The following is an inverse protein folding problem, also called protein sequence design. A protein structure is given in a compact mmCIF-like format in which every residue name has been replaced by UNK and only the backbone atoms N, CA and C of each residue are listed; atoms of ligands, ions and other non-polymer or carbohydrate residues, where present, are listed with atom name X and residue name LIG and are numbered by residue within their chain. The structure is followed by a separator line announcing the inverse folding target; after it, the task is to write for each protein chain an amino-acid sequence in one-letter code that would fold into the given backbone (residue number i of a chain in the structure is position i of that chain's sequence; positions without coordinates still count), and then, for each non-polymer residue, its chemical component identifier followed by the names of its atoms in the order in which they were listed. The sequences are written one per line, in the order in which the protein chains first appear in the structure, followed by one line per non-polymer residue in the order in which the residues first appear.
data_IF_769740347333
#
_entry.id   IF_769740347333
#
_cell.length_a   1.000
_cell.length_b   1.000
_cell.length_c   1.000
_cell.angle_alpha   90.00
_cell.angle_beta   90.00
_cell.angle_gamma   90.00
#
_symmetry.space_group_name_H-M   'P 1'
#
loop_
_entity.id
_entity.type
_entity.pdbx_description
1 polymer ?
#
# COMPACT_ATOMS: atom_id res chain seq x y z
N UNK A 1 -12.77 33.15 38.57
CA UNK A 1 -11.85 34.24 38.36
C UNK A 1 -10.55 33.94 38.16
N UNK A 2 -9.77 34.87 37.49
CA UNK A 2 -9.93 35.35 36.09
C UNK A 2 -8.60 35.21 35.32
N UNK A 3 -8.31 34.90 33.92
CA UNK A 3 -7.35 35.02 33.07
C UNK A 3 -6.42 36.64 33.15
N UNK A 4 -5.27 36.33 33.05
CA UNK A 4 -3.87 37.09 32.72
C UNK A 4 -3.06 36.68 31.31
N UNK A 5 -3.64 37.91 30.60
CA UNK A 5 -3.27 38.11 29.03
C UNK A 5 -2.29 39.08 29.03
N UNK A 6 -1.12 38.59 28.04
CA UNK A 6 -0.12 39.21 27.54
C UNK A 6 -0.27 38.90 26.15
N UNK A 7 -0.65 39.71 25.19
CA UNK A 7 -0.37 40.94 23.95
C UNK A 7 1.00 40.95 23.08
N UNK A 8 0.72 40.55 22.34
CA UNK A 8 1.43 40.89 20.54
C UNK A 8 1.59 42.43 21.08
N UNK A 9 2.34 42.56 19.75
CA UNK A 9 2.90 44.01 19.03
C UNK A 9 3.12 43.35 17.39
N UNK A 10 2.15 44.33 16.55
CA UNK A 10 1.94 43.78 14.91
C UNK A 10 2.75 44.49 14.14
N UNK A 11 3.40 43.95 13.25
CA UNK A 11 3.27 44.48 11.76
C UNK A 11 4.67 45.42 11.10
N UNK A 12 5.09 44.61 10.42
CA UNK A 12 5.86 45.57 8.96
C UNK A 12 6.25 45.04 8.22
N UNK A 13 5.65 45.28 7.07
CA UNK A 13 6.27 45.14 5.79
C UNK A 13 5.38 45.81 4.80
N UNK A 14 6.08 45.54 3.46
CA UNK A 14 6.98 45.67 2.38
C UNK A 14 8.09 46.74 1.99
N UNK A 15 9.11 45.75 0.86
CA UNK A 15 8.83 46.60 -0.28
C UNK A 15 9.67 45.51 -1.00
N UNK A 16 9.26 45.94 -2.56
CA UNK A 16 9.03 44.77 -3.83
C UNK A 16 10.42 45.41 -3.99
N UNK A 17 11.30 44.36 -4.43
CA UNK A 17 12.19 44.46 -6.10
C UNK A 17 11.94 42.98 -6.99
N UNK A 18 11.27 43.57 -7.94
CA UNK A 18 11.01 42.78 -9.14
C UNK A 18 11.94 42.59 -9.79
N UNK A 19 12.90 41.32 -10.03
CA UNK A 19 13.62 40.95 -10.81
C UNK A 19 13.51 39.35 -11.69
N UNK A 20 13.06 39.87 -13.05
CA UNK A 20 12.53 38.85 -14.15
C UNK A 20 12.63 37.45 -13.73
N UNK A 21 12.25 35.82 -13.84
CA UNK A 21 12.53 34.88 -13.52
C UNK A 21 13.07 34.94 -14.55
N UNK A 22 12.85 35.13 -15.90
CA UNK A 22 13.33 35.29 -17.56
C UNK A 22 14.94 35.07 -17.66
N UNK A 23 15.55 36.12 -16.88
CA UNK A 23 16.93 35.98 -16.67
C UNK A 23 17.63 34.82 -16.52
N UNK A 24 17.27 34.41 -14.97
CA UNK A 24 17.96 33.20 -14.62
C UNK A 24 17.57 32.32 -15.31
N UNK A 25 17.11 31.83 -16.35
CA UNK A 25 16.58 30.65 -17.01
C UNK A 25 17.52 30.72 -18.12
N UNK A 26 17.76 31.90 -18.63
CA UNK A 26 19.20 32.14 -19.73
C UNK A 26 20.52 31.83 -19.17
N UNK A 27 20.76 32.38 -18.15
CA UNK A 27 22.00 31.97 -17.55
C UNK A 27 22.49 30.42 -17.28
N UNK A 28 21.14 30.10 -16.93
CA UNK A 28 21.17 28.09 -16.49
C UNK A 28 21.53 26.90 -17.80
N UNK A 29 21.42 27.69 -18.73
CA UNK A 29 21.92 27.19 -20.00
C UNK A 29 23.16 26.96 -20.64
N UNK A 30 23.95 27.80 -20.36
CA UNK A 30 25.20 27.32 -20.76
C UNK A 30 26.57 26.91 -20.34
N UNK A 31 26.58 26.17 -19.44
CA UNK A 31 27.13 25.25 -18.78
C UNK A 31 27.20 24.36 -19.51
N UNK A 32 28.17 23.97 -20.22
CA UNK A 32 28.70 22.81 -20.45
C UNK A 32 29.39 21.64 -19.50
N UNK A 33 29.20 20.39 -19.42
CA UNK A 33 30.24 20.26 -18.65
C UNK A 33 31.40 19.70 -19.09
N UNK A 34 32.76 20.52 -18.53
CA UNK A 34 33.87 19.47 -18.26
C UNK A 34 34.09 18.81 -17.93
N UNK A 35 34.36 17.62 -18.26
CA UNK A 35 35.08 16.39 -18.16
C UNK A 35 36.35 16.68 -17.14
N UNK A 36 36.85 15.56 -16.85
CA UNK A 36 38.13 15.34 -16.05
C UNK A 36 37.96 16.22 -14.67
N UNK A 37 38.19 15.00 -13.73
CA UNK A 37 39.41 14.86 -12.78
C UNK A 37 39.21 14.06 -11.63
N UNK A 38 39.84 12.78 -11.59
CA UNK A 38 39.55 12.07 -10.32
C UNK A 38 39.91 12.85 -9.11
N UNK A 39 39.04 12.80 -7.99
CA UNK A 39 38.87 12.97 -6.75
C UNK A 39 39.03 12.21 -5.71
N UNK A 40 40.67 11.49 -5.45
CA UNK A 40 40.31 11.16 -4.18
C UNK A 40 39.72 12.12 -2.65
N UNK A 41 38.77 11.76 -2.34
CA UNK A 41 39.03 12.50 -0.55
C UNK A 41 37.71 13.79 -0.81
N UNK A 42 36.84 13.72 -0.71
CA UNK A 42 36.08 14.66 -0.21
C UNK A 42 34.75 14.48 0.34
N UNK A 43 34.82 14.74 2.13
CA UNK A 43 34.04 13.79 3.22
C UNK A 43 32.69 14.07 2.83
N UNK A 44 31.75 13.13 1.74
CA UNK A 44 30.49 13.01 1.79
C UNK A 44 29.90 12.23 2.58
N UNK A 45 28.66 13.21 3.02
CA UNK A 45 27.54 12.98 4.38
C UNK A 45 27.39 11.29 4.09
N UNK A 46 27.35 10.35 4.10
CA UNK A 46 26.79 9.05 3.55
C UNK A 46 24.69 9.38 3.36
N UNK A 47 24.65 9.28 2.63
CA UNK A 47 23.05 9.16 2.73
C UNK A 47 22.50 8.03 2.45
N UNK A 48 21.14 7.63 2.99
CA UNK A 48 20.55 6.68 3.49
C UNK A 48 19.83 5.61 2.18
N UNK A 49 20.28 4.43 1.63
CA UNK A 49 19.79 3.95 0.87
C UNK A 49 21.02 3.80 -0.34
N UNK A 50 22.37 4.50 -0.17
CA UNK A 50 23.63 4.47 -0.94
C UNK A 50 23.73 2.91 -1.08
N UNK A 51 24.10 2.90 -1.67
CA UNK A 51 25.17 1.26 -1.96
C UNK A 51 26.51 1.29 -2.16
N UNK A 52 26.97 0.76 -1.04
CA UNK A 52 29.13 0.93 -0.82
C UNK A 52 29.36 -0.75 -0.50
N UNK A 53 30.71 -0.81 -0.84
CA UNK A 53 31.18 -1.72 -0.65
C UNK A 53 32.08 -1.84 0.77
N UNK A 54 32.83 -2.59 1.55
CA UNK A 54 33.58 -2.43 2.26
C UNK A 54 34.87 -3.39 1.84
N UNK A 55 36.15 -2.91 2.13
CA UNK A 55 37.56 -3.20 1.66
C UNK A 55 37.48 -3.66 0.64
N UNK A 56 38.26 -4.71 0.39
CA UNK A 56 38.59 -5.24 -1.15
C UNK A 56 37.66 -6.52 -1.19
N UNK A 57 36.35 -6.80 -0.31
CA UNK A 57 35.83 -7.90 -0.25
C UNK A 57 34.46 -7.80 -1.40
N UNK A 58 34.61 -7.04 -2.33
CA UNK A 58 33.54 -6.61 -3.97
C UNK A 58 32.08 -7.09 -3.61
N UNK A 59 31.46 -7.02 -2.03
CA UNK A 59 30.42 -7.40 -1.55
C UNK A 59 29.46 -6.20 -1.35
N UNK A 60 28.79 -5.91 -2.00
CA UNK A 60 27.81 -4.54 -2.43
C UNK A 60 26.89 -4.71 -1.17
N UNK A 61 26.98 -3.82 -0.08
CA UNK A 61 26.02 -3.52 1.21
C UNK A 61 25.38 -2.28 0.92
N UNK A 62 23.95 -1.67 1.46
CA UNK A 62 22.78 -0.72 1.61
C UNK A 62 23.31 -0.23 2.42
N UNK A 63 23.57 1.18 2.55
CA UNK A 63 23.53 1.80 4.30
C UNK A 63 21.98 2.12 4.34
N UNK A 64 21.55 1.96 5.90
CA UNK A 64 20.51 1.63 5.95
C UNK A 64 20.32 2.80 7.07
N UNK A 65 21.21 2.62 7.81
CA UNK A 65 21.58 4.40 9.28
C UNK A 65 22.73 4.49 8.90
N UNK A 66 22.70 5.97 9.21
CA UNK A 66 23.72 6.98 9.22
C UNK A 66 24.10 7.68 10.45
N UNK A 67 24.92 7.52 11.32
CA UNK A 67 25.61 8.30 12.04
C UNK A 67 26.96 9.27 11.54
N UNK A 68 26.81 10.43 12.47
CA UNK A 68 28.37 11.38 12.32
C UNK A 68 29.70 10.43 11.66
N UNK A 69 29.46 9.46 12.37
CA UNK A 69 31.39 9.30 12.03
C UNK A 69 31.24 7.67 11.61
N UNK A 70 29.55 6.68 11.30
CA UNK A 70 29.80 5.11 11.64
C UNK A 70 28.55 5.03 10.56
N UNK A 71 28.21 4.05 10.11
CA UNK A 71 26.61 3.73 9.61
C UNK A 71 26.70 2.23 9.32
N UNK A 72 25.33 1.66 8.92
CA UNK A 72 24.96 0.56 9.64
C UNK A 72 24.76 0.10 8.30
N UNK A 73 24.78 -1.20 7.67
CA UNK A 73 24.84 -1.10 6.44
C UNK A 73 24.18 -3.00 6.14
N UNK A 74 23.20 -2.87 5.38
CA UNK A 74 22.62 -4.16 5.22
C UNK A 74 22.97 -4.73 3.50
N UNK A 75 22.99 -6.11 3.44
CA UNK A 75 23.17 -6.63 2.34
C UNK A 75 21.91 -6.84 1.87
N UNK A 76 21.94 -6.54 0.32
CA UNK A 76 20.33 -6.16 -0.02
C UNK A 76 20.48 -7.97 -0.14
N UNK A 77 18.60 -8.13 -0.09
CA UNK A 77 18.17 -9.92 -0.06
C UNK A 77 18.53 -10.68 0.96
N UNK A 78 18.96 -10.14 1.81
CA UNK A 78 19.29 -11.09 3.39
C UNK A 78 19.08 -9.96 4.74
N UNK A 79 19.03 -10.72 5.76
CA UNK A 79 18.70 -9.94 6.91
C UNK A 79 20.12 -10.10 7.53
N UNK A 80 21.14 -9.91 6.51
CA UNK A 80 22.72 -9.40 7.12
C UNK A 80 22.73 -8.19 7.30
N UNK A 81 23.08 -7.59 8.50
CA UNK A 81 23.19 -5.99 8.72
C UNK A 81 24.85 -5.95 9.55
N UNK A 82 25.53 -5.43 8.90
CA UNK A 82 26.89 -4.67 9.39
C UNK A 82 26.56 -3.51 10.54
N UNK A 83 26.96 -3.44 11.46
CA UNK A 83 26.97 -2.43 12.39
C UNK A 83 28.15 -1.82 12.68
N UNK A 84 28.21 0.02 12.66
CA UNK A 84 29.11 0.70 13.11
C UNK A 84 30.14 0.26 12.02
N UNK A 85 29.90 0.49 10.83
CA UNK A 85 31.18 0.57 10.30
C UNK A 85 31.91 2.43 9.95
N UNK A 86 33.16 2.29 10.03
CA UNK A 86 33.50 3.69 9.66
C UNK A 86 33.43 4.00 8.49
N UNK A 87 33.09 6.04 8.01
CA UNK A 87 32.52 6.50 6.94
C UNK A 87 33.65 6.22 5.89
N UNK A 88 35.24 6.00 6.48
CA UNK A 88 36.41 5.80 5.59
C UNK A 88 37.03 4.60 5.15
N UNK A 89 36.00 3.59 5.71
CA UNK A 89 36.34 2.15 4.67
C UNK A 89 35.27 2.08 3.61
N UNK A 90 34.29 3.27 3.54
CA UNK A 90 33.23 2.99 2.07
C UNK A 90 34.03 3.11 1.32
N UNK A 91 33.57 2.30 -0.28
CA UNK A 91 33.96 2.57 -1.11
C UNK A 91 31.98 2.68 -1.82
N UNK A 92 31.81 4.38 -1.84
CA UNK A 92 30.47 4.21 -2.60
C UNK A 92 31.02 3.81 -4.43
N UNK A 93 29.59 2.68 -4.64
CA UNK A 93 29.38 2.05 -5.46
C UNK A 93 28.19 2.84 -6.32
N UNK A 94 29.14 3.36 -7.73
CA UNK A 94 28.15 4.44 -8.63
C UNK A 94 27.13 3.37 -8.83
N UNK A 95 25.67 4.68 -8.51
CA UNK A 95 24.50 4.26 -8.37
C UNK A 95 23.90 2.81 -9.26
N UNK A 96 23.42 2.08 -8.61
CA UNK A 96 22.77 0.86 -9.16
C UNK A 96 21.68 1.20 -9.81
N UNK A 97 21.14 1.24 -10.72
CA UNK A 97 20.75 1.61 -11.89
C UNK A 97 18.99 0.90 -11.33
N UNK A 98 17.83 1.85 -10.97
CA UNK A 98 16.87 1.26 -9.96
C UNK A 98 16.63 0.17 -10.81
N UNK A 99 16.08 -1.12 -9.54
CA UNK A 99 15.36 -1.92 -10.14
C UNK A 99 14.07 -1.77 -10.89
N UNK A 100 14.26 -1.70 -12.27
CA UNK A 100 12.59 -1.56 -13.18
C UNK A 100 11.43 -2.20 -12.18
N UNK A 101 10.72 -1.23 -11.68
CA UNK A 101 9.35 -1.51 -11.13
C UNK A 101 8.08 -1.69 -12.04
N UNK A 102 8.64 -2.89 -12.70
CA UNK A 102 7.90 -3.10 -13.66
C UNK A 102 7.77 -4.81 -13.75
N UNK A 103 7.46 -5.37 -12.63
CA UNK A 103 6.99 -6.83 -12.84
C UNK A 103 5.13 -6.41 -12.28
N UNK A 104 4.52 -5.90 -13.13
CA UNK A 104 3.13 -5.75 -13.32
C UNK A 104 2.77 -7.42 -12.67
N UNK A 105 2.59 -7.59 -11.42
CA UNK A 105 2.02 -8.96 -11.03
C UNK A 105 1.02 -9.35 -12.19
N UNK A 106 0.80 -10.53 -12.87
CA UNK A 106 -0.26 -10.62 -13.58
C UNK A 106 -1.61 -10.71 -12.86
N UNK A 107 -2.51 -10.27 -13.31
CA UNK A 107 -3.55 -10.37 -12.37
C UNK A 107 -3.80 -11.94 -12.33
N UNK A 108 -4.25 -12.66 -10.99
CA UNK A 108 -4.68 -13.79 -11.19
C UNK A 108 -5.66 -14.26 -12.86
N UNK A 109 -5.52 -15.20 -13.22
CA UNK A 109 -6.71 -15.58 -14.43
C UNK A 109 -7.97 -16.30 -13.51
N UNK A 110 -8.89 -15.48 -13.53
CA UNK A 110 -10.43 -16.01 -12.90
C UNK A 110 -10.56 -17.12 -13.56
N UNK A 111 -10.57 -18.40 -13.21
CA UNK A 111 -11.18 -19.49 -13.85
C UNK A 111 -13.07 -19.02 -13.69
N UNK A 112 -13.60 -18.86 -14.59
CA UNK A 112 -14.92 -18.56 -14.49
C UNK A 112 -15.75 -19.61 -14.36
N UNK A 113 -15.40 -20.59 -14.79
CA UNK A 113 -16.22 -22.01 -14.53
C UNK A 113 -16.64 -22.56 -13.30
N UNK A 114 -14.87 -22.35 -11.90
CA UNK A 114 -14.91 -22.68 -10.90
C UNK A 114 -15.79 -21.67 -9.96
N UNK A 115 -15.99 -20.24 -10.32
CA UNK A 115 -16.29 -19.02 -9.86
C UNK A 115 -17.99 -19.78 -9.80
N UNK A 116 -18.47 -20.20 -10.87
CA UNK A 116 -19.99 -20.54 -11.60
C UNK A 116 -20.24 -21.50 -10.76
N UNK A 117 -19.66 -23.21 -10.33
CA UNK A 117 -19.69 -24.17 -9.23
C UNK A 117 -19.87 -23.74 -8.20
N UNK A 118 -18.71 -22.94 -7.58
CA UNK A 118 -18.95 -22.60 -6.21
C UNK A 118 -20.26 -21.27 -5.74
N UNK A 119 -20.67 -20.77 -6.84
CA UNK A 119 -22.00 -19.75 -6.54
C UNK A 119 -23.16 -20.70 -6.59
N UNK A 120 -23.27 -21.76 -7.36
CA UNK A 120 -24.21 -22.69 -7.38
C UNK A 120 -24.31 -23.73 -6.12
N UNK A 121 -23.20 -24.00 -5.77
CA UNK A 121 -22.93 -24.69 -4.44
C UNK A 121 -23.24 -24.32 -3.23
N UNK A 122 -23.05 -22.86 -3.23
CA UNK A 122 -23.21 -21.92 -1.77
C UNK A 122 -24.11 -21.40 -1.98
N UNK A 123 -25.22 -21.39 -2.95
CA UNK A 123 -26.75 -21.08 -3.26
C UNK A 123 -27.87 -22.37 -2.51
N UNK A 124 -27.03 -23.38 -3.04
CA UNK A 124 -28.09 -24.71 -2.60
C UNK A 124 -27.97 -24.87 -1.20
N UNK A 125 -26.33 -25.04 -0.83
CA UNK A 125 -26.17 -25.55 0.99
C UNK A 125 -26.58 -24.46 1.35
N UNK A 126 -26.96 -22.67 1.12
CA UNK A 126 -27.38 -22.01 2.26
C UNK A 126 -28.80 -21.87 2.08
N UNK A 127 -29.59 -22.23 1.08
CA UNK A 127 -30.97 -21.91 1.20
C UNK A 127 -31.39 -23.59 1.75
N UNK A 128 -30.58 -24.38 1.09
CA UNK A 128 -31.11 -26.21 1.88
C UNK A 128 -31.07 -25.82 3.38
N UNK A 129 -30.15 -25.25 4.27
CA UNK A 129 -29.60 -24.61 5.36
C UNK A 129 -31.20 -23.67 6.08
N UNK A 130 -31.53 -23.00 5.64
CA UNK A 130 -32.36 -21.66 5.77
C UNK A 130 -33.55 -22.57 6.16
N UNK A 131 -34.06 -22.96 5.10
CA UNK A 131 -35.01 -23.93 4.63
C UNK A 131 -35.72 -24.81 5.85
N UNK A 132 -33.97 -25.53 6.28
CA UNK A 132 -34.37 -26.48 7.39
C UNK A 132 -34.60 -25.79 9.00
N UNK A 133 -33.98 -24.85 8.46
CA UNK A 133 -33.73 -24.23 10.08
C UNK A 133 -35.24 -23.42 10.48
N UNK A 134 -35.55 -22.77 9.27
CA UNK A 134 -36.93 -22.63 9.10
C UNK A 134 -38.47 -23.48 9.44
N UNK A 135 -38.12 -24.43 9.40
CA UNK A 135 -38.89 -25.90 9.44
C UNK A 135 -39.39 -25.75 10.40
N UNK A 136 -37.75 -26.20 11.49
CA UNK A 136 -37.52 -26.52 12.97
C UNK A 136 -37.95 -25.33 13.41
N UNK A 137 -37.82 -24.12 13.55
CA UNK A 137 -38.57 -23.03 14.07
C UNK A 137 -40.02 -22.96 13.88
N UNK A 138 -40.45 -23.27 12.66
CA UNK A 138 -42.31 -23.62 12.78
C UNK A 138 -42.66 -24.65 13.31
N UNK A 139 -42.01 -25.27 13.72
CA UNK A 139 -42.36 -26.80 14.43
C UNK A 139 -42.09 -26.38 15.75
N UNK A 140 -41.28 -26.11 16.46
CA UNK A 140 -41.03 -25.54 17.69
C UNK A 140 -42.30 -23.94 17.98
N UNK A 141 -42.61 -23.31 16.88
CA UNK A 141 -43.50 -22.41 17.23
C UNK A 141 -45.13 -23.00 17.25
N UNK A 142 -45.17 -23.78 16.50
CA UNK A 142 -46.52 -24.72 16.13
C UNK A 142 -47.51 -25.01 17.64
N UNK A 143 -45.49 -26.05 18.27
CA UNK A 143 -45.60 -26.93 19.72
C UNK A 143 -46.02 -25.32 20.79
N UNK A 144 -45.90 -24.16 20.81
CA UNK A 144 -45.83 -23.22 21.52
C UNK A 144 -47.39 -22.29 21.14
N UNK A 145 -48.41 -23.00 20.16
CA UNK A 145 -49.53 -22.46 19.94
C UNK A 145 -49.52 -20.99 19.17
N UNK A 146 -48.96 -20.62 18.28
CA UNK A 146 -48.30 -19.25 17.46
C UNK A 146 -49.21 -19.48 16.26
N UNK A 147 -49.97 -18.59 16.09
CA UNK A 147 -51.47 -17.98 14.87
C UNK A 147 -50.12 -18.22 13.94
N UNK A 148 -50.84 -19.14 12.68
CA UNK A 148 -50.92 -19.26 11.57
C UNK A 148 -50.23 -17.70 10.64
N UNK A 149 -50.43 -17.09 11.31
CA UNK A 149 -50.15 -15.89 10.02
C UNK A 149 -48.58 -15.32 10.79
N UNK A 150 -48.25 -15.42 11.49
CA UNK A 150 -46.34 -15.90 12.30
C UNK A 150 -45.75 -16.48 11.15
N UNK A 151 -46.90 -17.83 11.00
CA UNK A 151 -45.93 -19.27 10.51
C UNK A 151 -45.83 -18.72 9.13
N UNK A 152 -46.59 -17.98 8.19
CA UNK A 152 -46.60 -17.62 6.79
C UNK A 152 -45.73 -16.32 6.67
N UNK A 153 -45.61 -15.86 7.51
CA UNK A 153 -44.51 -14.90 7.69
C UNK A 153 -42.88 -15.58 7.66
N UNK A 154 -42.63 -16.35 8.36
CA UNK A 154 -41.68 -17.24 8.12
C UNK A 154 -40.96 -17.97 7.14
N UNK A 155 -42.28 -18.35 6.02
CA UNK A 155 -42.51 -19.01 4.48
C UNK A 155 -41.85 -18.12 4.22
N UNK A 156 -43.09 -16.56 3.95
CA UNK A 156 -42.53 -14.94 3.33
C UNK A 156 -41.23 -15.04 2.94
N UNK A 157 -40.52 -15.02 4.32
CA UNK A 157 -39.11 -15.02 4.59
C UNK A 157 -38.32 -15.76 3.71
N UNK A 158 -38.46 -17.07 4.01
CA UNK A 158 -38.14 -17.98 3.05
C UNK A 158 -37.78 -17.92 1.41
N UNK A 159 -38.92 -17.62 1.17
CA UNK A 159 -39.26 -17.12 -0.30
C UNK A 159 -38.33 -15.94 -0.76
N UNK A 160 -38.38 -14.84 -0.19
CA UNK A 160 -37.48 -13.74 -0.23
C UNK A 160 -36.47 -14.07 -0.35
N UNK A 161 -35.60 -14.66 0.53
CA UNK A 161 -34.49 -15.20 1.34
C UNK A 161 -33.80 -15.51 -0.89
N UNK A 162 -34.57 -16.60 -1.06
CA UNK A 162 -34.08 -17.32 -2.19
C UNK A 162 -34.32 -16.61 -3.56
N UNK A 163 -35.81 -15.61 -3.18
CA UNK A 163 -35.36 -14.45 -4.88
C UNK A 163 -34.44 -13.22 -4.75
N UNK A 164 -33.95 -13.41 -3.28
CA UNK A 164 -32.69 -12.20 -3.37
C UNK A 164 -31.34 -12.73 -3.65
N UNK A 165 -31.03 -14.46 -3.24
CA UNK A 165 -30.08 -14.94 -4.14
C UNK A 165 -29.98 -15.16 -5.23
N UNK A 166 -31.10 -15.51 -5.89
CA UNK A 166 -30.99 -15.80 -7.36
C UNK A 166 -30.91 -14.32 -8.41
N UNK A 167 -31.45 -13.13 -7.54
CA UNK A 167 -30.85 -12.18 -8.41
C UNK A 167 -29.73 -11.54 -8.08
N UNK A 168 -29.14 -11.59 -6.76
CA UNK A 168 -27.29 -11.74 -6.91
C UNK A 168 -26.58 -12.31 -7.45
N UNK A 169 -27.08 -14.06 -7.84
CA UNK A 169 -26.20 -14.86 -9.03
C UNK A 169 -26.65 -13.98 -10.21
N UNK A 170 -27.76 -14.13 -10.41
CA UNK A 170 -28.03 -13.27 -12.19
C UNK A 170 -27.29 -11.92 -12.24
N UNK A 171 -26.95 -11.10 -11.40
CA UNK A 171 -26.43 -9.74 -11.32
C UNK A 171 -24.41 -10.60 -11.56
N UNK A 172 -24.05 -11.20 -10.65
CA UNK A 172 -22.58 -11.84 -10.75
C UNK A 172 -22.55 -12.64 -12.20
N UNK A 173 -23.39 -13.27 -12.74
CA UNK A 173 -23.52 -13.84 -14.14
C UNK A 173 -23.46 -12.85 -14.75
N UNK A 174 -24.43 -12.11 -14.88
CA UNK A 174 -23.95 -10.52 -16.07
C UNK A 174 -22.49 -9.61 -16.09
N UNK A 175 -22.38 -10.11 -14.81
CA UNK A 175 -21.07 -9.37 -14.29
C UNK A 175 -19.62 -9.98 -14.98
N UNK A 176 -19.58 -11.15 -15.14
CA UNK A 176 -18.87 -12.25 -15.66
C UNK A 176 -19.13 -12.86 -17.17
N UNK A 177 -20.57 -12.37 -17.48
CA UNK A 177 -20.43 -12.37 -19.12
C UNK A 177 -19.98 -10.75 -19.91
N UNK A 178 -19.79 -9.90 -19.21
CA UNK A 178 -19.29 -8.60 -19.86
C UNK A 178 -18.28 -8.21 -19.85
#
# INVERSE_FOLDING_TARGET
MATRKTKQPRKKAPTQSTVSVEEQVAEALTEKPNKTTAEHANARVPSLGERVTTGSSGTVFTITRVSEKDVDLQLPGTNIERFRVPVDDLRYVDAPKEPSRSSKRAKPAINLEEVRERIATAQQSSIDQFSRDIAILKKYLKSKGIEQDALDELDQLCNDTEKRWRAAVETIEGLLEN
#
